data_IF_157504240353
#
_entry.id   IF_157504240353
#
_cell.length_a   1.000
_cell.length_b   1.000
_cell.length_c   1.000
_cell.angle_alpha   90.00
_cell.angle_beta   90.00
_cell.angle_gamma   90.00
#
_symmetry.space_group_name_H-M   'P 1'
#
loop_
_entity.id
_entity.type
_entity.pdbx_description
1 polymer ?
#
# COMPACT_ATOMS: atom_id res chain seq x y z
N UNK A 1 5.47 -9.37 4.71
CA UNK A 1 4.13 -9.06 5.22
C UNK A 1 2.98 -9.89 4.46
N UNK A 2 1.80 -10.24 5.05
CA UNK A 2 0.58 -11.00 4.42
C UNK A 2 -0.24 -9.90 4.13
N UNK A 3 -1.39 -10.13 3.11
CA UNK A 3 -2.16 -9.25 2.74
C UNK A 3 -3.19 -9.68 3.82
N UNK A 4 -3.93 -8.60 4.59
CA UNK A 4 -4.99 -8.71 5.68
C UNK A 4 -6.62 -8.52 4.98
N UNK A 5 -6.70 -7.91 4.53
CA UNK A 5 -7.83 -7.37 3.03
C UNK A 5 -7.95 -6.80 1.94
N UNK A 6 -8.77 -6.93 0.62
CA UNK A 6 -8.51 -6.42 -0.18
C UNK A 6 -10.14 -6.01 -0.47
N UNK A 7 -10.43 -4.56 -0.60
CA UNK A 7 -11.57 -3.80 -0.91
C UNK A 7 -11.46 -3.24 -2.03
N UNK A 8 -13.27 -3.30 -3.04
CA UNK A 8 -12.77 -2.53 -4.11
C UNK A 8 -13.43 -0.90 -3.17
N UNK A 9 -13.23 0.02 -3.32
CA UNK A 9 -13.49 1.56 -2.65
C UNK A 9 -13.26 2.52 -3.87
N UNK A 10 -13.71 3.59 -4.41
CA UNK A 10 -14.07 3.97 -5.56
C UNK A 10 -13.66 3.42 -6.80
N UNK A 11 -12.68 4.01 -7.39
CA UNK A 11 -11.49 3.70 -8.33
C UNK A 11 -10.39 2.70 -8.31
N UNK A 12 -10.35 2.64 -7.25
CA UNK A 12 -8.92 1.17 -6.51
C UNK A 12 -9.72 0.15 -5.78
N UNK A 13 -8.89 -1.02 -5.97
CA UNK A 13 -8.18 -2.24 -5.10
C UNK A 13 -7.51 -2.07 -3.61
N UNK A 14 -8.34 -1.64 -2.38
CA UNK A 14 -7.33 -1.45 -1.69
C UNK A 14 -7.04 -2.71 -1.07
N UNK A 15 -5.57 -2.69 -1.01
CA UNK A 15 -4.88 -3.90 -0.61
C UNK A 15 -4.26 -3.30 0.67
N UNK A 16 -5.24 -4.18 2.02
CA UNK A 16 -4.79 -3.79 3.16
C UNK A 16 -3.37 -4.53 3.60
N UNK A 17 -2.29 -4.44 4.66
CA UNK A 17 -1.27 -4.64 5.28
C UNK A 17 -1.04 -4.57 6.74
N UNK A 18 -1.61 -3.69 7.35
CA UNK A 18 -1.91 -3.12 8.49
C UNK A 18 -3.20 -2.18 8.81
N UNK A 19 -3.48 -2.28 9.90
CA UNK A 19 -5.18 -1.98 10.48
C UNK A 19 -4.41 -0.41 10.32
N UNK A 20 -5.13 0.37 10.24
CA UNK A 20 -4.86 1.92 10.08
C UNK A 20 -5.28 2.56 11.51
N UNK A 21 -5.98 1.63 12.61
CA UNK A 21 -6.05 2.29 13.82
C UNK A 21 -4.80 1.90 14.63
N UNK A 22 -3.91 1.35 14.06
CA UNK A 22 -2.61 1.09 14.43
C UNK A 22 -1.52 2.21 14.78
N UNK A 23 -1.66 2.71 13.61
CA UNK A 23 -0.80 4.46 13.41
C UNK A 23 -1.69 5.67 14.01
N UNK A 24 -0.46 6.33 14.19
CA UNK A 24 -0.87 7.95 14.82
C UNK A 24 -1.29 8.85 13.38
N UNK A 25 -0.08 8.30 12.51
CA UNK A 25 -0.37 9.63 11.36
C UNK A 25 -0.30 8.15 9.86
N UNK A 26 -0.74 8.56 9.06
CA UNK A 26 -1.04 8.00 7.42
C UNK A 26 -0.45 9.25 6.52
N UNK A 27 0.61 8.82 5.60
CA UNK A 27 1.29 9.72 4.82
C UNK A 27 1.41 8.36 3.51
N UNK A 28 1.57 9.26 2.62
CA UNK A 28 2.03 8.36 1.27
C UNK A 28 3.60 9.62 0.68
N UNK A 29 4.61 8.94 1.60
CA UNK A 29 6.14 9.75 0.74
C UNK A 29 6.58 9.39 -0.44
N UNK A 30 6.97 10.29 -1.07
CA UNK A 30 7.22 10.88 -2.15
C UNK A 30 8.10 9.12 -2.48
N UNK A 31 8.51 8.81 -1.89
CA UNK A 31 9.51 7.56 -2.30
C UNK A 31 8.85 6.00 -2.17
N UNK A 32 7.87 6.01 -1.11
CA UNK A 32 6.93 5.29 -1.80
C UNK A 32 5.96 5.00 -2.58
N UNK A 33 5.89 6.41 -3.14
CA UNK A 33 5.02 6.94 -4.35
C UNK A 33 5.50 6.25 -5.39
N UNK A 34 6.99 6.52 -5.48
CA UNK A 34 7.69 6.33 -6.76
C UNK A 34 8.15 4.92 -6.53
N UNK A 35 8.36 4.19 -5.93
CA UNK A 35 8.13 2.50 -6.16
C UNK A 35 7.10 2.24 -6.19
N UNK A 36 5.55 2.66 -5.84
CA UNK A 36 4.53 2.12 -6.42
C UNK A 36 4.51 2.37 -7.93
N UNK A 37 4.36 3.48 -8.30
CA UNK A 37 4.32 4.14 -10.03
C UNK A 37 5.57 3.39 -10.88
N UNK A 38 6.55 3.00 -10.01
CA UNK A 38 7.34 1.54 -10.89
C UNK A 38 7.16 0.48 -10.99
N UNK A 39 5.92 -0.02 -10.51
CA UNK A 39 5.39 -1.53 -10.52
C UNK A 39 4.24 -1.86 -11.37
N UNK A 40 2.99 -0.63 -10.97
CA UNK A 40 1.89 -0.34 -11.40
C UNK A 40 1.62 1.19 -11.38
N UNK A 41 1.13 1.58 -13.12
CA UNK A 41 1.16 3.08 -13.45
C UNK A 41 -0.66 3.03 -12.16
N UNK A 42 -0.97 4.73 -11.79
CA UNK A 42 -1.24 5.16 -10.83
C UNK A 42 -1.72 4.33 -9.78
N UNK A 43 -0.75 3.59 -9.39
CA UNK A 43 -0.87 2.85 -7.97
C UNK A 43 -0.48 3.58 -7.03
N UNK A 44 -0.75 4.10 -5.48
CA UNK A 44 -0.21 4.76 -4.75
C UNK A 44 -0.18 3.63 -3.57
N UNK A 45 0.77 4.18 -2.07
CA UNK A 45 1.35 3.43 -1.08
C UNK A 45 0.51 4.30 -0.32
N UNK A 46 0.03 3.59 0.89
CA UNK A 46 -0.31 4.10 2.30
C UNK A 46 0.55 3.98 3.19
N UNK A 47 1.18 4.87 3.90
CA UNK A 47 2.53 4.40 4.78
C UNK A 47 1.65 4.66 6.05
N UNK A 48 1.61 4.19 7.31
CA UNK A 48 1.40 4.46 8.75
C UNK A 48 2.87 4.40 9.30
N UNK A 49 2.88 5.25 10.45
CA UNK A 49 3.50 5.43 11.25
C UNK A 49 3.28 5.62 12.71
N UNK A 50 4.00 4.65 13.60
CA UNK A 50 3.12 4.28 14.73
C UNK A 50 3.82 5.18 16.11
N UNK A 51 3.23 5.62 17.20
CA UNK A 51 3.46 6.67 18.13
C UNK A 51 4.55 6.54 19.04
N UNK A 52 5.77 5.14 19.08
CA UNK A 52 6.65 5.86 18.99
C UNK A 52 7.82 5.31 18.52
N UNK A 53 8.50 5.40 17.07
CA UNK A 53 9.01 5.15 16.53
C UNK A 53 9.42 5.85 15.23
N UNK A 54 10.18 6.34 14.28
CA UNK A 54 10.83 7.07 13.45
C UNK A 54 10.36 5.85 11.91
N UNK A 55 10.28 4.62 12.34
CA UNK A 55 9.75 3.77 11.39
C UNK A 55 8.24 3.92 10.31
N UNK A 56 8.19 3.62 9.49
CA UNK A 56 7.43 3.56 8.84
C UNK A 56 6.87 2.40 8.20
N UNK A 57 5.55 1.94 8.40
CA UNK A 57 5.47 0.69 7.76
C UNK A 57 4.18 0.64 6.92
N UNK A 58 3.97 -0.12 5.96
CA UNK A 58 3.18 -0.21 4.83
C UNK A 58 1.59 -0.65 5.21
N UNK A 59 0.75 0.83 5.04
CA UNK A 59 -0.71 0.20 5.87
C UNK A 59 -2.03 -0.54 4.91
N UNK A 60 -1.22 0.34 3.55
CA UNK A 60 -2.29 -0.05 2.43
C UNK A 60 -1.16 0.18 0.88
N UNK A 61 -1.94 -0.25 -0.23
CA UNK A 61 -1.43 -0.25 -1.29
C UNK A 61 -3.01 -0.11 -2.35
N UNK A 62 -2.70 1.13 -2.93
CA UNK A 62 -4.29 1.09 -3.88
C UNK A 62 -3.71 0.86 -5.09
N UNK A 63 -4.12 -0.18 -6.05
CA UNK A 63 -4.09 -0.33 -7.51
C UNK A 63 -5.06 0.18 -8.09
N UNK A 64 -5.24 0.42 -9.35
CA UNK A 64 -6.60 1.09 -10.41
C UNK A 64 -7.35 -0.20 -10.48
N UNK A 65 -8.61 0.07 -9.90
CA UNK A 65 -9.72 -1.31 -10.37
C UNK A 65 -9.69 -1.53 -11.72
N UNK A 66 -9.39 -1.06 -12.67
CA UNK A 66 -8.71 -1.36 -14.15
C UNK A 66 -7.92 -2.99 -14.34
N UNK A 67 -7.02 -2.92 -13.28
CA UNK A 67 -6.36 -3.77 -13.26
C UNK A 67 -6.54 -5.62 -12.68
N UNK A 68 -7.76 -5.23 -11.98
CA UNK A 68 -8.89 -6.27 -11.39
C UNK A 68 -7.76 -6.96 -10.45
N UNK A 69 -9.06 -7.81 -9.36
CA UNK A 69 -8.60 -8.05 -8.27
C UNK A 69 -7.28 -9.10 -7.71
N UNK A 70 -6.99 -10.24 -8.96
CA UNK A 70 -5.33 -10.26 -8.66
C UNK A 70 -4.52 -9.79 -8.81
N UNK A 71 -4.77 -9.32 -10.11
CA UNK A 71 -3.32 -8.66 -9.89
C UNK A 71 -3.14 -7.54 -9.48
N UNK A 72 -4.07 -6.69 -8.84
CA UNK A 72 -4.12 -5.76 -7.50
C UNK A 72 -3.26 -6.38 -6.18
N UNK A 73 -3.61 -7.53 -6.13
CA UNK A 73 -2.93 -8.65 -4.45
C UNK A 73 -1.82 -8.74 -5.25
N UNK A 74 -0.80 -9.26 -6.61
CA UNK A 74 0.43 -9.72 -7.00
C UNK A 74 1.02 -8.34 -7.18
N UNK A 75 0.30 -7.32 -7.57
CA UNK A 75 1.05 -6.04 -7.53
C UNK A 75 1.47 -5.19 -6.73
N UNK A 76 0.53 -5.01 -5.37
CA UNK A 76 0.62 -4.89 -4.26
C UNK A 76 1.79 -5.37 -2.79
N UNK A 77 1.73 -6.76 -4.01
CA UNK A 77 2.84 -7.74 -3.07
C UNK A 77 3.88 -6.92 -3.64
N UNK A 78 4.21 -7.16 -4.66
CA UNK A 78 6.17 -6.85 -5.17
C UNK A 78 6.00 -5.18 -4.81
N UNK A 79 4.86 -4.62 -4.89
CA UNK A 79 5.33 -3.13 -4.24
C UNK A 79 5.70 -2.97 -2.50
N UNK A 80 5.73 -4.42 -1.63
CA UNK A 80 5.67 -3.84 -0.79
C UNK A 80 7.21 -4.67 -0.47
N UNK A 81 7.55 -5.64 -1.35
CA UNK A 81 8.13 -6.28 -1.70
C UNK A 81 10.02 -5.25 -1.81
N UNK A 82 9.59 -4.38 -2.97
CA UNK A 82 10.23 -3.63 -3.16
C UNK A 82 11.06 -2.66 -1.99
N UNK A 83 9.71 -2.20 -1.13
CA UNK A 83 9.81 -0.97 -0.31
C UNK A 83 11.01 -1.74 1.08
N UNK A 84 10.35 -3.45 0.74
CA UNK A 84 11.56 -3.34 2.15
C UNK A 84 13.07 -3.75 1.51
N UNK A 85 13.09 -3.80 0.48
CA UNK A 85 14.72 -3.81 -0.30
C UNK A 85 16.01 -3.17 0.07
#
# INVERSE_FOLDING_TARGET
>A
MNIESVELEDEYFHVRFNDPERFEAIRTPDWAANVATSVSEGAEVRMGNEKEGDDWEVQSVLIEKSEGEEKAREQAQRIVEKLND
#
